data_IF_350634839633
#
_entry.id   IF_350634839633
#
_cell.length_a   1.000
_cell.length_b   1.000
_cell.length_c   1.000
_cell.angle_alpha   90.00
_cell.angle_beta   90.00
_cell.angle_gamma   90.00
#
_symmetry.space_group_name_H-M   'P 1'
#
loop_
_entity.id
_entity.type
_entity.pdbx_description
1 polymer ?
#
# COMPACT_ATOMS: atom_id res chain seq x y z
N UNK A 1 17.82 13.64 -13.12
CA UNK A 1 18.32 12.73 -11.74
C UNK A 1 19.53 12.09 -12.05
N UNK A 2 20.18 12.81 -11.72
CA UNK A 2 21.81 12.71 -11.65
C UNK A 2 21.81 11.38 -10.46
N UNK A 3 21.74 10.35 -9.94
CA UNK A 3 21.98 9.33 -8.97
C UNK A 3 23.15 9.77 -8.63
N UNK A 4 24.08 11.03 -8.28
CA UNK A 4 24.99 10.93 -7.38
C UNK A 4 25.02 10.47 -6.16
N UNK A 5 26.10 9.70 -5.36
CA UNK A 5 26.11 9.44 -4.04
C UNK A 5 25.34 10.59 -3.13
N UNK A 6 24.68 10.37 -2.73
CA UNK A 6 23.85 11.35 -1.58
C UNK A 6 23.84 10.57 -0.80
N UNK A 7 24.78 11.55 0.83
CA UNK A 7 24.41 11.19 1.63
C UNK A 7 22.83 10.72 2.02
N UNK A 8 21.95 11.31 2.05
CA UNK A 8 20.75 11.81 2.52
C UNK A 8 20.13 10.56 1.76
N UNK A 9 20.34 10.75 0.13
CA UNK A 9 19.34 9.79 -0.72
C UNK A 9 19.75 8.13 -0.12
N UNK A 10 21.06 7.92 0.13
CA UNK A 10 21.56 6.97 0.77
C UNK A 10 20.76 6.17 1.80
N UNK A 11 20.95 7.08 3.27
CA UNK A 11 19.84 7.10 3.69
C UNK A 11 18.47 6.93 4.23
N UNK A 12 18.03 7.52 3.08
CA UNK A 12 15.88 6.83 2.88
C UNK A 12 16.14 5.53 2.34
N UNK A 13 16.95 4.93 1.61
CA UNK A 13 17.21 3.83 1.20
C UNK A 13 17.20 3.25 2.29
N UNK A 14 18.94 3.10 3.11
CA UNK A 14 19.08 2.45 4.55
C UNK A 14 17.95 2.20 5.04
N UNK A 15 17.03 3.24 5.73
CA UNK A 15 16.11 3.66 6.48
C UNK A 15 14.57 2.74 6.14
N UNK A 16 14.36 2.92 4.69
CA UNK A 16 13.35 1.86 4.08
C UNK A 16 13.72 0.29 4.73
N UNK A 17 15.15 0.50 3.81
CA UNK A 17 15.48 -1.12 4.30
C UNK A 17 14.90 -2.11 5.51
N UNK A 18 15.56 -1.40 6.37
CA UNK A 18 16.00 -1.51 8.05
C UNK A 18 14.38 -1.59 8.48
N UNK A 19 13.14 -1.06 8.08
CA UNK A 19 12.32 -0.35 8.59
C UNK A 19 11.15 -1.44 7.97
N UNK A 20 11.26 -2.00 7.04
CA UNK A 20 10.52 -3.19 6.10
C UNK A 20 11.54 -4.22 7.19
N UNK A 21 12.28 -4.71 7.32
CA UNK A 21 12.72 -5.62 7.46
C UNK A 21 12.38 -5.79 9.18
N UNK A 22 12.57 -5.29 10.31
CA UNK A 22 11.90 -5.06 11.24
C UNK A 22 10.11 -5.17 11.16
N UNK A 23 9.23 -4.59 10.62
CA UNK A 23 8.22 -4.86 10.35
C UNK A 23 8.10 -6.54 9.92
N UNK A 24 8.36 -6.89 8.74
CA UNK A 24 8.23 -8.76 8.48
C UNK A 24 8.94 -9.05 9.79
N UNK A 25 9.84 -8.82 10.79
CA UNK A 25 10.15 -9.45 11.81
C UNK A 25 8.72 -9.55 12.81
N UNK A 26 8.21 -8.71 12.77
CA UNK A 26 6.72 -8.12 13.79
C UNK A 26 5.86 -9.19 13.20
N UNK A 27 5.77 -9.17 12.10
CA UNK A 27 4.61 -10.48 11.07
C UNK A 27 5.17 -11.70 11.58
N UNK A 28 6.59 -12.12 11.39
CA UNK A 28 7.43 -13.26 11.90
C UNK A 28 6.95 -13.66 13.25
N UNK A 29 6.94 -12.78 14.21
CA UNK A 29 6.93 -12.98 15.70
C UNK A 29 5.18 -13.42 15.63
N UNK A 30 4.29 -12.42 15.48
CA UNK A 30 2.95 -13.04 15.17
C UNK A 30 2.92 -14.56 14.98
N UNK A 31 3.13 -14.72 13.67
CA UNK A 31 2.96 -15.91 12.91
C UNK A 31 3.81 -17.12 13.74
N UNK A 32 4.85 -16.93 14.76
CA UNK A 32 5.58 -17.74 15.21
C UNK A 32 4.65 -17.67 17.02
N UNK A 33 4.32 -17.02 17.26
CA UNK A 33 3.23 -17.48 18.19
C UNK A 33 1.93 -18.08 18.34
N UNK A 34 1.38 -17.51 16.88
CA UNK A 34 0.19 -18.43 16.07
C UNK A 34 0.19 -19.95 16.27
N UNK A 35 1.58 -20.45 15.94
CA UNK A 35 1.79 -21.93 15.99
C UNK A 35 1.25 -22.67 16.97
N UNK A 36 1.03 -21.69 18.03
CA UNK A 36 0.77 -22.53 19.82
C UNK A 36 -0.72 -22.03 19.94
N UNK A 37 -1.61 -21.86 18.42
CA UNK A 37 -2.73 -21.56 18.63
C UNK A 37 -3.51 -22.27 17.60
N UNK A 38 -5.15 -22.57 17.62
CA UNK A 38 -5.83 -22.47 16.58
C UNK A 38 -7.49 -21.92 16.34
N UNK A 39 -7.77 -22.43 15.32
CA UNK A 39 -8.86 -21.69 15.38
C UNK A 39 -10.21 -22.21 16.58
N UNK A 40 -10.02 -23.48 17.70
CA UNK A 40 -10.50 -23.75 19.02
C UNK A 40 -10.67 -23.01 19.76
N UNK A 41 -8.85 -22.31 19.70
CA UNK A 41 -8.03 -21.94 21.01
C UNK A 41 -7.98 -20.28 20.77
N UNK A 42 -8.41 -20.02 19.52
CA UNK A 42 -8.23 -17.92 19.39
C UNK A 42 -9.05 -17.79 18.46
N UNK A 43 -10.19 -16.76 18.83
CA UNK A 43 -10.86 -16.14 18.30
C UNK A 43 -10.15 -15.38 16.60
N UNK A 44 -10.72 -15.79 15.60
CA UNK A 44 -9.93 -14.98 14.53
C UNK A 44 -8.75 -15.22 14.21
N UNK A 45 -8.54 -16.52 14.62
CA UNK A 45 -7.23 -17.24 14.44
C UNK A 45 -6.89 -17.09 12.72
N UNK A 46 -7.63 -17.40 11.76
CA UNK A 46 -7.34 -17.14 10.27
C UNK A 46 -7.54 -15.85 10.16
N UNK A 47 -7.90 -14.88 10.36
CA UNK A 47 -7.93 -13.90 10.05
C UNK A 47 -6.58 -13.10 10.36
N UNK A 48 -5.94 -13.15 12.14
CA UNK A 48 -4.52 -13.11 11.94
C UNK A 48 -3.72 -13.35 11.59
N UNK A 49 -3.59 -14.36 11.04
CA UNK A 49 -2.71 -15.87 10.56
C UNK A 49 -2.22 -15.19 9.04
N UNK A 50 -3.42 -15.11 8.65
CA UNK A 50 -3.76 -14.10 6.80
C UNK A 50 -3.75 -12.94 6.73
N UNK A 51 -3.59 -12.14 7.90
CA UNK A 51 -3.35 -10.78 7.67
C UNK A 51 -1.71 -10.64 7.98
N UNK A 52 -1.08 -11.70 8.71
CA UNK A 52 0.41 -11.19 9.27
C UNK A 52 1.14 -12.28 7.85
N UNK A 53 0.53 -13.22 7.36
CA UNK A 53 0.94 -13.73 5.79
C UNK A 53 1.55 -12.96 5.05
N UNK A 54 0.07 -12.45 4.57
CA UNK A 54 -0.49 -11.45 3.66
C UNK A 54 0.87 -10.02 3.79
N UNK A 55 1.09 -9.21 4.50
CA UNK A 55 1.69 -8.31 5.40
C UNK A 55 3.41 -8.43 5.11
N UNK A 56 3.18 -9.66 5.17
CA UNK A 56 4.80 -10.42 4.99
C UNK A 56 5.11 -10.44 3.36
N UNK A 57 4.48 -11.11 3.09
CA UNK A 57 4.41 -11.35 1.14
C UNK A 57 4.31 -9.52 0.66
N UNK A 58 3.38 -8.59 0.92
CA UNK A 58 3.58 -7.10 0.56
C UNK A 58 4.96 -6.37 0.77
N UNK A 59 5.13 -6.13 2.02
CA UNK A 59 6.46 -5.99 2.71
C UNK A 59 7.90 -6.31 1.29
N UNK A 60 7.87 -7.77 1.73
CA UNK A 60 8.81 -8.92 1.00
C UNK A 60 8.95 -8.56 -0.66
N UNK A 61 7.55 -8.36 -1.52
CA UNK A 61 7.72 -7.52 -2.95
C UNK A 61 7.79 -5.97 -2.88
N UNK A 62 7.69 -5.23 -2.19
CA UNK A 62 8.39 -4.03 -2.36
C UNK A 62 9.28 -3.90 -2.15
N UNK A 63 10.30 -4.91 -0.90
CA UNK A 63 11.32 -4.41 -0.84
C UNK A 63 12.52 -5.06 -1.90
N UNK A 64 11.35 -6.14 -2.78
CA UNK A 64 12.49 -6.89 -3.87
C UNK A 64 12.08 -6.19 -5.40
N UNK A 65 11.14 -5.25 -5.79
CA UNK A 65 10.82 -4.06 -6.48
C UNK A 65 11.57 -3.12 -6.49
N UNK A 66 12.09 -3.04 -5.09
CA UNK A 66 12.97 -1.66 -4.67
C UNK A 66 14.73 -2.11 -4.64
N UNK A 67 15.12 -3.20 -4.41
CA UNK A 67 16.13 -3.37 -3.84
C UNK A 67 16.88 -4.66 -5.15
N UNK A 68 15.85 -5.36 -5.91
CA UNK A 68 16.11 -6.35 -6.41
C UNK A 68 17.05 -5.31 -7.74
N UNK A 69 17.75 -6.39 -8.84
CA UNK A 69 18.01 -6.45 -10.18
C UNK A 69 16.66 -6.43 -10.88
N UNK A 70 16.79 -5.74 -11.93
CA UNK A 70 15.01 -5.72 -12.78
C UNK A 70 15.90 -6.73 -14.07
N UNK A 71 16.55 -7.46 -13.88
CA UNK A 71 16.97 -8.66 -15.25
C UNK A 71 16.05 -9.37 -14.67
N UNK A 72 15.34 -10.25 -15.74
CA UNK A 72 14.54 -11.18 -15.60
C UNK A 72 15.07 -12.72 -15.58
N UNK A 73 16.78 -12.94 -15.53
CA UNK A 73 17.65 -14.07 -15.39
C UNK A 73 16.67 -14.68 -14.36
N UNK A 74 17.06 -16.28 -14.35
CA UNK A 74 16.66 -17.61 -13.22
C UNK A 74 17.42 -17.20 -12.05
N UNK A 75 18.68 -16.51 -12.35
CA UNK A 75 19.61 -16.38 -11.26
C UNK A 75 20.18 -14.94 -10.87
N UNK A 76 19.23 -13.82 -11.47
CA UNK A 76 19.24 -13.05 -10.69
C UNK A 76 19.44 -13.16 -9.41
N UNK A 77 20.15 -11.77 -8.59
CA UNK A 77 20.35 -11.88 -7.00
C UNK A 77 18.94 -11.34 -6.98
N UNK A 78 17.80 -11.53 -5.66
CA UNK A 78 16.81 -11.25 -4.78
C UNK A 78 17.13 -10.30 -3.58
N UNK A 79 16.33 -11.18 -2.85
CA UNK A 79 16.39 -10.44 -1.16
C UNK A 79 16.76 -11.46 -0.41
N UNK A 80 16.68 -11.37 0.72
CA UNK A 80 16.55 -12.08 1.92
C UNK A 80 14.82 -12.68 2.09
N UNK A 81 14.44 -13.46 1.78
CA UNK A 81 12.99 -13.57 2.42
C UNK A 81 13.09 -14.67 3.75
N UNK A 82 13.23 -13.16 4.58
CA UNK A 82 12.93 -13.74 6.29
C UNK A 82 11.48 -14.25 6.24
N UNK A 83 11.39 -15.53 6.97
CA UNK A 83 10.24 -16.35 7.70
C UNK A 83 10.31 -16.46 9.39
N UNK A 84 11.48 -16.00 9.35
CA UNK A 84 11.89 -16.89 10.90
C UNK A 84 11.80 -15.26 11.73
N UNK A 85 11.84 -15.59 12.99
CA UNK A 85 12.11 -14.42 14.05
C UNK A 85 13.15 -14.74 14.96
N UNK A 86 13.97 -14.29 14.28
CA UNK A 86 15.46 -15.04 14.89
C UNK A 86 16.68 -13.67 14.41
N UNK A 87 17.66 -13.33 15.14
CA UNK A 87 19.27 -12.57 15.05
C UNK A 87 19.72 -13.32 14.09
N UNK A 88 19.84 -15.13 13.84
CA UNK A 88 20.28 -15.64 12.53
C UNK A 88 20.50 -14.83 11.21
N UNK A 89 21.14 -14.50 10.41
CA UNK A 89 21.20 -13.89 8.81
C UNK A 89 20.44 -15.43 8.55
N UNK A 90 20.02 -14.81 7.36
CA UNK A 90 19.33 -15.52 6.37
C UNK A 90 19.73 -15.29 5.00
N UNK A 91 20.05 -16.48 3.93
CA UNK A 91 20.66 -15.56 3.15
C UNK A 91 19.88 -15.50 1.89
N UNK A 92 20.50 -14.79 1.05
CA UNK A 92 19.82 -13.99 0.09
C UNK A 92 19.42 -15.03 -1.33
N UNK A 93 18.10 -15.46 -1.86
CA UNK A 93 17.46 -15.85 -2.49
C UNK A 93 17.38 -15.42 -3.96
N UNK A 94 17.72 -16.31 -4.49
CA UNK A 94 17.04 -15.89 -6.20
C UNK A 94 16.18 -15.16 -6.63
N UNK A 95 15.90 -14.39 -7.36
CA UNK A 95 14.51 -13.68 -7.95
C UNK A 95 13.58 -14.48 -7.99
N UNK A 96 13.72 -15.34 -8.73
CA UNK A 96 12.34 -16.32 -8.82
C UNK A 96 11.98 -17.21 -7.35
N UNK A 97 13.03 -17.64 -6.84
CA UNK A 97 13.02 -17.84 -5.26
C UNK A 97 12.28 -17.12 -4.28
N UNK A 98 12.44 -15.85 -4.27
CA UNK A 98 11.49 -15.07 -3.65
C UNK A 98 10.01 -14.78 -4.16
N UNK A 99 9.89 -14.80 -5.67
CA UNK A 99 8.57 -14.87 -5.83
C UNK A 99 7.37 -16.00 -5.92
N UNK A 100 8.16 -16.66 -5.48
CA UNK A 100 7.35 -18.17 -4.93
C UNK A 100 7.23 -18.60 -4.01
N UNK A 101 7.92 -17.76 -3.02
CA UNK A 101 7.80 -17.63 -1.64
C UNK A 101 6.54 -16.10 -1.29
N UNK A 102 6.81 -14.98 -1.82
CA UNK A 102 5.62 -14.10 -2.08
C UNK A 102 4.29 -14.84 -2.61
N UNK A 103 4.12 -15.50 -3.62
CA UNK A 103 3.19 -15.96 -3.90
C UNK A 103 2.79 -16.72 -2.93
N UNK A 104 3.41 -18.13 -2.42
CA UNK A 104 2.94 -18.55 -1.54
C UNK A 104 2.04 -18.63 -0.11
N UNK A 105 3.32 -16.98 0.43
CA UNK A 105 2.29 -16.74 1.54
C UNK A 105 0.64 -15.98 1.02
N UNK A 106 0.98 -15.23 -0.15
CA UNK A 106 -0.04 -14.56 -0.35
C UNK A 106 -1.34 -15.44 -0.86
N UNK A 107 -1.28 -16.80 -1.44
CA UNK A 107 -2.51 -17.51 -1.71
C UNK A 107 -2.39 -18.53 -0.35
N UNK A 108 -1.73 -18.45 0.87
CA UNK A 108 -2.07 -19.00 2.15
C UNK A 108 -3.06 -17.89 3.03
N UNK A 109 -2.97 -16.28 2.64
CA UNK A 109 -3.51 -15.72 3.06
C UNK A 109 -4.55 -15.72 2.27
N UNK A 110 -5.15 -15.35 0.82
CA UNK A 110 -5.73 -15.66 0.48
C UNK A 110 -7.01 -16.46 0.78
N UNK A 111 -6.52 -17.74 1.00
CA UNK A 111 -7.27 -18.95 1.73
C UNK A 111 -7.68 -18.89 3.34
N UNK A 112 -6.83 -18.23 4.06
CA UNK A 112 -7.07 -17.92 5.57
C UNK A 112 -8.19 -16.67 5.70
N UNK A 113 -8.49 -16.00 4.61
CA UNK A 113 -8.89 -14.69 4.75
C UNK A 113 -10.17 -14.76 3.69
N UNK A 114 -10.35 -15.44 2.93
CA UNK A 114 -11.98 -16.19 2.19
C UNK A 114 -12.64 -16.98 3.42
N UNK A 115 -13.05 -16.19 4.16
CA UNK A 115 -13.94 -16.69 5.53
C UNK A 115 -14.55 -16.04 5.93
N UNK A 116 -15.93 -15.77 4.92
CA UNK A 116 -17.23 -14.79 4.88
C UNK A 116 -17.57 -14.61 6.24
N UNK A 117 -18.18 -15.93 6.96
CA UNK A 117 -18.23 -16.15 8.29
C UNK A 117 -17.70 -15.75 9.38
N UNK A 118 -16.41 -15.04 9.42
CA UNK A 118 -15.52 -14.70 10.72
C UNK A 118 -15.92 -13.41 10.44
N UNK A 119 -16.66 -12.43 9.10
CA UNK A 119 -16.61 -11.37 9.08
C UNK A 119 -18.12 -11.05 9.38
N UNK A 120 -19.22 -11.57 9.37
CA UNK A 120 -20.13 -11.85 9.76
C UNK A 120 -20.57 -11.61 11.67
N UNK A 121 -19.52 -12.92 12.14
CA UNK A 121 -19.56 -12.85 13.61
C UNK A 121 -18.97 -12.00 14.39
N UNK A 122 -18.66 -11.29 14.11
CA UNK A 122 -17.61 -9.65 14.47
C UNK A 122 -19.12 -9.48 14.51
N UNK A 123 -18.89 -8.60 16.06
CA UNK A 123 -19.87 -7.79 16.37
C UNK A 123 -19.29 -6.15 16.13
N UNK A 124 -20.37 -5.17 15.24
CA UNK A 124 -20.27 -4.03 15.20
C UNK A 124 -19.77 -3.61 15.98
N UNK A 125 -19.61 -3.70 17.40
CA UNK A 125 -19.17 -3.03 18.77
C UNK A 125 -17.44 -3.63 18.73
N UNK A 126 -17.00 -4.49 17.84
CA UNK A 126 -15.70 -5.22 18.28
C UNK A 126 -15.03 -4.08 17.01
N UNK A 127 -14.14 -3.24 17.71
CA UNK A 127 -13.51 -2.16 17.23
C UNK A 127 -12.79 -2.50 16.05
N UNK A 128 -12.23 -3.91 16.39
CA UNK A 128 -10.88 -4.32 15.32
C UNK A 128 -11.85 -4.75 13.93
N UNK A 129 -12.66 -4.76 13.73
CA UNK A 129 -13.29 -5.23 12.56
C UNK A 129 -14.18 -4.14 11.92
N UNK A 130 -14.23 -2.86 12.47
CA UNK A 130 -15.17 -1.76 11.94
C UNK A 130 -14.34 -1.05 10.77
N UNK A 131 -13.05 -1.29 10.28
CA UNK A 131 -12.70 -0.15 9.23
C UNK A 131 -11.67 -1.54 8.85
N UNK A 132 -12.44 -2.23 7.43
CA UNK A 132 -11.38 -3.10 6.26
C UNK A 132 -10.12 -2.79 5.62
N UNK A 133 -10.54 -1.55 5.70
CA UNK A 133 -10.03 -0.46 4.65
C UNK A 133 -8.00 -0.48 5.06
N UNK A 134 -7.88 -0.72 6.40
CA UNK A 134 -6.73 -0.39 7.48
C UNK A 134 -6.43 -1.74 7.94
N UNK A 135 -7.07 -2.97 7.32
CA UNK A 135 -6.45 -4.13 7.34
C UNK A 135 -5.79 -4.88 5.81
N UNK A 136 -5.30 -5.72 6.37
CA UNK A 136 -4.64 -5.88 5.00
C UNK A 136 -5.62 -7.71 4.95
N UNK A 137 -6.86 -7.01 4.30
CA UNK A 137 -7.92 -8.30 4.29
C UNK A 137 -8.02 -8.92 3.04
N UNK A 138 -9.11 -10.00 2.28
CA UNK A 138 -8.62 -10.84 1.08
C UNK A 138 -8.47 -9.87 0.03
N UNK A 139 -9.08 -9.20 -0.51
CA UNK A 139 -9.15 -8.14 -1.71
C UNK A 139 -7.81 -7.65 -1.84
N UNK A 140 -7.04 -7.31 -0.57
CA UNK A 140 -5.57 -6.87 -0.48
C UNK A 140 -4.78 -7.94 -1.30
N UNK A 141 -4.94 -9.15 -0.72
CA UNK A 141 -4.38 -10.18 -1.33
C UNK A 141 -4.08 -10.39 -2.38
N UNK A 142 -5.41 -10.71 -2.82
CA UNK A 142 -5.83 -10.64 -4.62
C UNK A 142 -4.94 -9.65 -5.20
N UNK A 143 -5.38 -8.31 -4.70
CA UNK A 143 -4.70 -7.20 -5.82
C UNK A 143 -3.15 -7.05 -5.56
N UNK A 144 -2.61 -7.67 -4.82
CA UNK A 144 -1.04 -7.91 -4.42
C UNK A 144 -0.77 -9.24 -5.31
N UNK A 145 -1.35 -10.30 -5.31
CA UNK A 145 -1.43 -11.37 -6.65
C UNK A 145 -1.19 -10.84 -7.64
N UNK A 146 -2.17 -9.90 -8.12
CA UNK A 146 -2.35 -9.34 -9.46
C UNK A 146 -1.14 -8.66 -9.96
N UNK A 147 -0.32 -8.03 -8.95
CA UNK A 147 0.46 -7.14 -8.83
C UNK A 147 1.85 -7.57 -9.38
N UNK A 148 2.06 -8.59 -8.48
CA UNK A 148 3.27 -10.10 -8.46
C UNK A 148 3.31 -10.64 -9.92
N UNK A 149 2.03 -11.27 -10.23
CA UNK A 149 2.12 -11.79 -11.28
C UNK A 149 2.33 -11.14 -12.57
N UNK A 150 1.69 -9.50 -12.69
CA UNK A 150 1.98 -8.74 -13.79
C UNK A 150 3.37 -8.02 -14.11
N UNK A 151 4.28 -7.90 -12.47
CA UNK A 151 5.63 -8.13 -12.57
C UNK A 151 6.51 -8.63 -13.11
N UNK A 152 6.00 -10.00 -13.33
CA UNK A 152 6.38 -11.36 -13.73
C UNK A 152 6.29 -11.49 -14.83
N UNK A 153 5.55 -10.68 -15.70
CA UNK A 153 4.53 -11.01 -16.86
C UNK A 153 4.36 -11.75 -16.77
N UNK A 154 3.13 -12.77 -16.23
CA UNK A 154 2.02 -13.66 -16.03
C UNK A 154 1.08 -12.67 -15.95
N UNK A 155 0.65 -12.93 -17.68
CA UNK A 155 -0.24 -11.74 -17.88
C UNK A 155 -1.68 -12.56 -17.52
N UNK A 156 -1.82 -13.88 -17.72
CA UNK A 156 -3.17 -14.56 -17.75
C UNK A 156 -3.28 -14.58 -16.06
N UNK A 157 -2.72 -15.02 -14.83
CA UNK A 157 -2.79 -15.02 -13.38
C UNK A 157 -2.72 -13.53 -13.50
N UNK A 158 -2.45 -12.58 -13.70
CA UNK A 158 -2.65 -11.56 -13.38
C UNK A 158 -3.68 -10.87 -13.77
N UNK A 159 -4.46 -10.62 -14.68
CA UNK A 159 -5.80 -10.95 -15.50
C UNK A 159 -6.62 -11.62 -14.42
N UNK A 160 -6.65 -12.96 -14.26
CA UNK A 160 -7.35 -13.48 -13.27
C UNK A 160 -7.96 -12.59 -11.68
N UNK A 161 -6.47 -12.49 -11.19
CA UNK A 161 -6.30 -12.07 -9.74
C UNK A 161 -7.29 -10.18 -10.12
N UNK A 162 -6.93 -9.57 -10.69
CA UNK A 162 -6.96 -8.22 -10.90
C UNK A 162 -8.73 -8.11 -11.31
N UNK A 163 -9.49 -9.14 -11.97
CA UNK A 163 -10.90 -10.14 -12.59
C UNK A 163 -11.67 -9.87 -10.92
N UNK A 164 -11.22 -10.99 -10.48
CA UNK A 164 -11.46 -11.46 -9.47
C UNK A 164 -11.74 -10.47 -8.46
N UNK A 165 -10.89 -9.32 -8.06
CA UNK A 165 -10.99 -7.85 -7.06
C UNK A 165 -12.17 -7.37 -7.68
N UNK A 166 -11.92 -7.13 -9.12
CA UNK A 166 -13.07 -5.61 -9.68
C UNK A 166 -14.21 -6.82 -9.53
N UNK A 167 -14.61 -7.84 -9.64
CA UNK A 167 -16.25 -8.71 -9.62
C UNK A 167 -16.46 -8.92 -8.11
N UNK A 168 -15.90 -9.39 -7.27
CA UNK A 168 -15.97 -9.77 -6.04
C UNK A 168 -15.79 -9.06 -4.94
N UNK A 169 -14.68 -7.66 -5.08
CA UNK A 169 -14.43 -7.01 -3.96
C UNK A 169 -15.37 -5.62 -3.32
N UNK A 170 -16.80 -5.86 -4.31
CA UNK A 170 -17.70 -4.90 -3.38
C UNK A 170 -17.09 -3.54 -3.50
N UNK A 171 -15.73 -3.34 -4.54
CA UNK A 171 -15.47 -1.72 -4.47
C UNK A 171 -16.09 -0.73 -5.76
N UNK A 172 -16.56 0.25 -5.66
CA UNK A 172 -17.07 1.36 -6.89
C UNK A 172 -15.81 2.21 -7.15
N UNK A 173 -15.71 2.17 -8.15
CA UNK A 173 -14.94 3.58 -8.92
C UNK A 173 -15.85 5.45 -8.16
N UNK A 174 -14.98 6.43 -7.80
CA UNK A 174 -14.92 7.32 -7.49
C UNK A 174 -15.69 8.08 -8.67
N UNK A 175 -17.26 8.16 -8.55
CA UNK A 175 -17.60 9.40 -9.94
C UNK A 175 -16.93 10.94 -9.57
N UNK A 176 -17.04 11.25 -10.68
CA UNK A 176 -16.65 12.94 -10.97
C UNK A 176 -17.12 13.65 -9.83
N UNK A 177 -18.34 13.65 -9.82
CA UNK A 177 -18.65 14.88 -8.63
C UNK A 177 -18.19 14.57 -7.59
N UNK A 178 -17.88 12.98 -7.22
CA UNK A 178 -17.66 12.25 -5.56
C UNK A 178 -16.01 12.68 -5.33
N UNK A 179 -15.12 13.11 -6.65
CA UNK A 179 -13.43 13.32 -6.60
C UNK A 179 -13.26 14.43 -5.94
N UNK A 180 -14.17 15.67 -6.00
CA UNK A 180 -14.01 16.72 -5.17
C UNK A 180 -14.25 16.89 -3.84
N UNK A 181 -15.24 15.88 -3.54
CA UNK A 181 -15.12 15.81 -1.63
C UNK A 181 -14.24 14.45 -1.34
N UNK A 182 -13.71 13.79 -2.40
CA UNK A 182 -13.14 12.35 -1.89
C UNK A 182 -11.59 13.17 -1.49
N UNK A 183 -11.76 12.83 -0.71
CA UNK A 183 -10.61 13.69 0.10
C UNK A 183 -8.99 13.53 -0.02
N UNK A 184 -8.18 13.92 -0.53
CA UNK A 184 -6.86 14.08 -0.60
C UNK A 184 -6.53 13.94 0.44
N UNK A 185 -5.60 12.94 0.43
CA UNK A 185 -4.86 12.25 2.04
C UNK A 185 -5.76 11.75 3.31
N UNK A 186 -7.01 11.30 2.29
CA UNK A 186 -8.21 9.89 3.14
C UNK A 186 -7.81 9.31 2.62
N UNK A 187 -8.69 7.79 3.35
CA UNK A 187 -8.53 6.44 2.84
C UNK A 187 -10.15 7.08 1.77
N UNK A 188 -9.93 6.53 0.51
CA UNK A 188 -11.03 6.37 0.30
C UNK A 188 -11.94 5.31 0.42
N UNK A 189 -13.57 5.47 0.58
CA UNK A 189 -14.59 4.79 1.44
C UNK A 189 -14.95 3.48 0.35
N UNK A 190 -14.67 4.21 -0.97
CA UNK A 190 -15.13 3.07 -2.43
C UNK A 190 -14.27 2.54 -2.93
N UNK A 191 -13.01 3.34 -2.54
CA UNK A 191 -11.85 2.48 -3.66
C UNK A 191 -10.61 1.74 -2.98
N UNK A 192 -10.68 2.23 -1.43
CA UNK A 192 -9.54 1.88 -0.47
C UNK A 192 -9.85 0.14 -0.74
N UNK A 193 -8.45 -0.63 -1.41
CA UNK A 193 -8.68 -2.11 -0.51
C UNK A 193 -7.78 -2.16 0.59
N UNK A 194 -6.95 -1.65 0.53
CA UNK A 194 -5.65 -1.42 1.27
C UNK A 194 -5.22 0.00 2.46
N UNK A 195 -5.03 0.48 3.30
CA UNK A 195 -4.60 1.97 3.17
C UNK A 195 -3.58 1.37 4.52
N UNK A 196 -3.16 2.48 5.24
CA UNK A 196 -2.80 2.76 6.11
C UNK A 196 -2.92 3.96 7.06
N UNK A 197 -3.61 3.80 8.41
CA UNK A 197 -4.11 4.65 8.99
C UNK A 197 -3.34 5.99 9.35
N UNK A 198 -2.95 7.01 9.26
CA UNK A 198 -2.07 8.26 9.80
C UNK A 198 -2.55 9.51 9.84
N UNK A 199 -2.12 9.40 11.33
CA UNK A 199 -3.20 10.52 12.05
C UNK A 199 -2.21 12.16 11.81
N UNK A 200 -1.19 12.35 11.88
CA UNK A 200 -0.67 13.63 11.99
C UNK A 200 1.24 13.56 11.20
N UNK A 201 1.65 12.57 11.59
CA UNK A 201 2.78 12.38 11.54
C UNK A 201 3.67 12.14 9.84
N UNK A 202 2.35 11.37 9.23
CA UNK A 202 2.85 11.71 7.33
C UNK A 202 2.72 13.05 6.85
N UNK A 203 1.58 13.40 7.66
CA UNK A 203 1.27 14.67 6.98
C UNK A 203 1.99 15.76 7.20
N UNK A 204 2.51 16.22 8.29
CA UNK A 204 3.75 16.97 8.28
C UNK A 204 4.94 16.52 7.40
N UNK A 205 5.36 15.25 7.36
CA UNK A 205 6.21 15.01 6.40
C UNK A 205 5.97 15.42 4.90
N UNK A 206 4.63 15.16 4.56
CA UNK A 206 4.35 15.10 3.30
C UNK A 206 3.98 17.11 3.18
N UNK A 207 3.76 17.60 3.80
CA UNK A 207 3.83 19.07 3.88
C UNK A 207 5.10 19.46 3.55
N UNK A 208 6.13 19.25 4.30
CA UNK A 208 7.44 19.80 4.22
C UNK A 208 8.15 19.44 2.80
N UNK A 209 8.13 18.13 2.78
CA UNK A 209 9.00 17.39 1.35
C UNK A 209 8.11 17.64 0.16
N UNK A 210 6.52 17.79 -0.02
CA UNK A 210 6.26 18.01 -1.09
C UNK A 210 5.29 19.15 -1.67
N UNK A 211 5.14 19.62 -0.27
CA UNK A 211 3.99 20.70 -0.58
C UNK A 211 4.39 21.77 -0.06
N UNK A 212 5.53 22.18 0.78
CA UNK A 212 6.07 23.65 1.24
C UNK A 212 6.43 24.33 -0.34
N UNK A 213 5.77 25.53 -0.16
CA UNK A 213 5.52 26.81 -0.86
C UNK A 213 6.95 27.06 -1.09
N UNK A 214 7.85 27.22 -0.02
CA UNK A 214 9.22 28.57 0.39
C UNK A 214 10.34 27.00 0.25
N UNK A 215 10.34 25.33 0.80
CA UNK A 215 11.41 24.55 0.78
C UNK A 215 11.82 24.45 -0.74
N UNK A 216 12.47 24.53 -1.49
CA UNK A 216 13.20 24.28 -2.44
C UNK A 216 13.13 22.42 -2.92
N UNK A 217 12.80 21.84 -1.66
CA UNK A 217 12.38 20.77 -1.64
C UNK A 217 11.52 20.41 -1.86
N UNK A 218 10.16 20.69 -2.20
CA UNK A 218 9.46 20.27 -2.61
C UNK A 218 8.97 20.09 -4.37
N UNK A 219 8.48 18.40 -4.78
CA UNK A 219 8.02 18.18 -5.86
C UNK A 219 7.06 19.19 -6.79
N UNK A 220 7.56 19.98 -7.72
CA UNK A 220 7.17 20.58 -8.16
C UNK A 220 6.38 19.72 -9.63
N UNK A 221 5.54 19.41 -10.11
CA UNK A 221 4.76 19.44 -11.05
C UNK A 221 5.78 19.94 -12.63
N UNK A 222 6.52 18.80 -13.42
CA UNK A 222 7.38 19.61 -14.53
C UNK A 222 6.10 20.68 -15.48
N UNK A 223 6.24 21.61 -15.79
CA UNK A 223 5.61 22.58 -16.29
C UNK A 223 4.49 21.80 -17.47
N UNK A 224 4.97 21.17 -18.21
CA UNK A 224 4.14 19.66 -19.42
C UNK A 224 3.25 19.14 -18.91
N UNK A 225 2.93 19.04 -17.63
CA UNK A 225 2.24 18.17 -16.74
C UNK A 225 0.78 18.28 -17.41
N UNK A 226 0.31 19.42 -17.18
CA UNK A 226 -0.73 20.25 -18.08
C UNK A 226 -1.39 19.63 -19.43
N UNK A 227 -0.37 19.30 -20.43
CA UNK A 227 -0.34 19.15 -21.75
C UNK A 227 -0.68 17.26 -21.43
N UNK A 228 -0.20 16.48 -21.02
CA UNK A 228 -0.09 15.49 -20.44
C UNK A 228 -1.38 14.70 -20.08
N UNK A 229 -2.26 15.73 -19.00
CA UNK A 229 -3.68 15.49 -18.60
C UNK A 229 -4.33 16.17 -19.65
N UNK A 230 -4.65 17.27 -20.74
CA UNK A 230 -5.21 17.66 -21.97
C UNK A 230 -5.15 17.14 -23.01
N UNK A 231 -3.86 16.96 -23.70
CA UNK A 231 -4.13 15.90 -24.34
C UNK A 231 -4.84 14.81 -24.78
N UNK A 232 -4.95 13.94 -23.73
CA UNK A 232 -6.14 13.07 -23.53
C UNK A 232 -7.38 13.30 -23.62
N UNK A 233 -7.81 14.42 -24.30
CA UNK A 233 -9.43 14.52 -23.65
C UNK A 233 -9.28 15.55 -22.48
N UNK A 234 -8.63 16.39 -22.26
CA UNK A 234 -8.29 16.65 -20.43
C UNK A 234 -9.42 17.65 -19.77
N UNK A 235 -10.59 18.17 -20.52
CA UNK A 235 -11.38 18.79 -20.27
C UNK A 235 -12.33 17.40 -19.44
N UNK A 236 -12.40 16.20 -19.70
CA UNK A 236 -12.68 15.24 -19.10
C UNK A 236 -11.84 14.11 -17.87
N UNK A 237 -10.46 14.59 -17.48
CA UNK A 237 -10.07 13.94 -17.07
C UNK A 237 -9.86 14.65 -15.22
N UNK A 238 -10.84 14.62 -14.80
CA UNK A 238 -11.10 15.08 -13.52
C UNK A 238 -10.29 14.67 -12.64
N UNK A 239 -8.95 14.13 -12.74
CA UNK A 239 -7.26 13.56 -12.06
C UNK A 239 -6.85 15.38 -11.88
N UNK A 240 -6.95 15.71 -13.00
CA UNK A 240 -6.10 17.52 -13.30
C UNK A 240 -6.70 18.15 -11.90
N UNK A 241 -7.91 18.44 -11.45
CA UNK A 241 -8.70 19.07 -11.72
C UNK A 241 -8.69 18.50 -9.51
N UNK A 242 -8.58 17.10 -9.26
CA UNK A 242 -8.82 17.11 -7.87
C UNK A 242 -7.56 16.58 -7.52
N UNK A 243 -6.59 16.65 -8.41
CA UNK A 243 -4.85 16.04 -7.77
C UNK A 243 -3.88 17.49 -7.84
N UNK A 244 -4.51 18.16 -8.46
CA UNK A 244 -3.23 19.38 -9.49
C UNK A 244 -3.94 20.56 -8.90
N UNK A 245 -3.26 21.62 -8.15
CA UNK A 245 -3.86 22.99 -7.45
C UNK A 245 -2.68 23.99 -7.39
N UNK A 246 -3.38 25.09 -8.26
CA UNK A 246 -2.45 26.57 -8.10
C UNK A 246 -1.90 26.76 -6.78
N UNK A 247 -1.13 26.95 -6.21
CA UNK A 247 -0.69 27.84 -4.88
C UNK A 247 0.09 28.78 -5.12
N UNK A 248 -0.04 30.35 -4.41
CA UNK A 248 1.31 31.29 -4.42
C UNK A 248 1.52 30.60 -6.29
N UNK A 249 0.63 31.21 -7.24
CA UNK A 249 1.35 31.02 -8.63
C UNK A 249 2.17 29.31 -9.11
N UNK A 250 2.19 28.84 -8.47
CA UNK A 250 2.91 27.20 -8.33
C UNK A 250 1.52 26.05 -8.46
N UNK A 251 1.93 25.59 -9.28
CA UNK A 251 1.07 24.34 -10.03
C UNK A 251 1.74 23.50 -8.57
N UNK A 252 0.61 22.89 -7.65
CA UNK A 252 1.17 21.77 -7.10
C UNK A 252 0.31 20.10 -6.79
N UNK A 253 1.10 19.81 -6.79
CA UNK A 253 0.67 17.66 -6.89
C UNK A 253 0.01 17.81 -5.48
N UNK A 254 -1.74 17.51 -5.33
CA UNK A 254 -2.24 17.89 -3.91
C UNK A 254 -2.62 16.29 -3.43
N UNK A 255 -2.16 15.55 -4.86
CA UNK A 255 -3.02 14.32 -3.98
C UNK A 255 -2.41 13.71 -3.14
N UNK A 256 -1.55 13.89 -2.14
CA UNK A 256 -1.25 12.56 -1.04
C UNK A 256 -0.90 14.17 -0.01
N UNK A 257 -1.74 15.00 0.02
CA UNK A 257 -2.12 16.00 1.32
C UNK A 257 -3.44 16.15 1.33
N UNK A 258 -3.93 16.25 2.99
CA UNK A 258 -5.11 16.30 3.60
C UNK A 258 -5.00 17.60 3.99
N UNK A 259 -6.17 18.08 3.50
CA UNK A 259 -6.88 19.75 3.63
C UNK A 259 -6.96 19.56 4.74
N UNK A 260 -8.18 19.06 5.30
CA UNK A 260 -8.13 19.07 6.63
C UNK A 260 -7.04 19.71 7.69
N UNK A 261 -5.84 19.33 7.71
CA UNK A 261 -4.72 19.71 8.21
C UNK A 261 -3.96 20.75 7.80
N UNK A 262 -4.98 21.00 6.33
CA UNK A 262 -4.54 22.56 6.00
C UNK A 262 -4.92 23.86 6.91
N UNK A 263 -6.07 23.87 6.92
CA UNK A 263 -6.79 24.71 7.86
C UNK A 263 -7.21 24.91 9.29
N UNK A 264 -6.73 25.11 10.12
CA UNK A 264 -6.67 25.32 11.31
C UNK A 264 -8.78 25.40 11.40
N UNK A 265 -9.06 24.56 12.02
CA UNK A 265 -10.58 25.01 11.83
C UNK A 265 -11.59 24.12 11.22
N UNK A 266 -11.16 23.48 10.35
CA UNK A 266 -11.81 22.74 9.51
C UNK A 266 -11.88 20.86 9.85
N UNK A 267 -12.93 20.52 10.43
CA UNK A 267 -13.26 19.31 10.84
C UNK A 267 -13.40 18.29 9.97
N UNK A 268 -12.66 17.30 10.12
CA UNK A 268 -12.81 16.06 9.14
C UNK A 268 -14.42 15.71 8.81
N UNK A 269 -14.64 15.68 7.87
CA UNK A 269 -16.60 14.72 7.98
C UNK A 269 -15.96 13.44 8.57
N UNK A 270 -17.19 12.96 9.33
CA UNK A 270 -17.38 11.84 10.14
C UNK A 270 -17.31 10.51 8.95
N UNK A 271 -16.40 9.39 9.40
CA UNK A 271 -16.56 8.24 8.71
C UNK A 271 -15.20 8.41 7.81
N UNK A 272 -14.73 9.63 7.15
CA UNK A 272 -13.62 9.64 6.51
C UNK A 272 -11.87 9.14 7.78
N UNK A 273 -10.82 8.40 7.27
CA UNK A 273 -10.14 7.77 7.68
C UNK A 273 -9.07 8.79 7.31
N UNK A 274 -8.14 9.19 8.31
CA UNK A 274 -6.76 10.17 8.02
C UNK A 274 -5.45 8.69 7.50
N UNK A 275 -5.43 8.73 6.42
CA UNK A 275 -4.03 7.89 5.69
C UNK A 275 -4.28 7.93 4.24
N UNK A 276 -3.12 6.90 3.96
CA UNK A 276 -2.14 6.56 2.79
C UNK A 276 -2.61 5.48 1.60
N UNK A 277 -3.78 5.36 0.53
CA UNK A 277 -4.03 4.07 0.18
C UNK A 277 -2.57 3.48 -0.60
N UNK A 278 -2.15 2.49 0.10
CA UNK A 278 -1.61 1.20 -0.50
C UNK A 278 -2.35 0.93 -1.70
N UNK A 279 -3.09 0.27 -1.68
CA UNK A 279 -3.87 -0.35 -2.71
C UNK A 279 -5.12 0.17 -2.99
N UNK A 280 -5.11 0.46 -4.40
CA UNK A 280 -6.90 1.27 -4.53
C UNK A 280 -7.01 0.75 -6.04
#
# INVERSE_FOLDING_TARGET
FKYKENPEVTKVFSDIWSTMYQNISYANNILVNLENQSPETLEFYDIYKGEALGLRAYMHFDLLRLYADQATDAKTRGIVYNTAFSLKPSDILPKTKVYERIIADLRAAEKLLDNEKLYEAASPEDGFFLDQSIHFNLQAARATLARVYLTQGNIDSAFYYADKVIREGGLELVEKPEIAGDVIGALSQKETIFGLYAKESFYTRTKEDLYDAVSFKSLNPWNGIATVYQQGGGENDYRWAAWFQTISNNLRFVKLTDPYQLSTGNNRPAGQIPGVNLIR
#
